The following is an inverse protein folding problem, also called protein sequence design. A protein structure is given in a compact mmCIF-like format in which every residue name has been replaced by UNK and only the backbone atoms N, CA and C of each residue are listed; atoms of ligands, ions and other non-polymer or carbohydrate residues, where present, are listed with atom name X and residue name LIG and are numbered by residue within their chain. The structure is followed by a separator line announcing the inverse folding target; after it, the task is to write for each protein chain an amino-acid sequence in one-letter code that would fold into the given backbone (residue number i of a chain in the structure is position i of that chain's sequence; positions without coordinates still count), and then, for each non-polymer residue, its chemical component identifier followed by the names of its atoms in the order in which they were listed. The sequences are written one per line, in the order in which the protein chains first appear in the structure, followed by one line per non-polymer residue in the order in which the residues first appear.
data_IF_147817857450
#
_entry.id   IF_147817857450
#
_cell.length_a   1.000
_cell.length_b   1.000
_cell.length_c   1.000
_cell.angle_alpha   90.00
_cell.angle_beta   90.00
_cell.angle_gamma   90.00
#
_symmetry.space_group_name_H-M   'P 1'
#
loop_
_entity.id
_entity.type
_entity.pdbx_description
1 polymer ?
#
# COMPACT_ATOMS: atom_id res chain seq x y z
N UNK A 1 0.79 7.59 -0.44
CA UNK A 1 -0.14 8.20 -1.09
C UNK A 1 -0.73 6.52 -2.01
N UNK A 2 -1.63 6.45 -2.59
CA UNK A 2 -2.07 6.00 -3.68
C UNK A 2 -2.36 6.48 -5.10
N UNK A 3 -2.07 5.49 -6.30
CA UNK A 3 -2.58 6.66 -7.71
C UNK A 3 -2.76 5.65 -8.79
N UNK A 4 -3.25 5.66 -9.82
CA UNK A 4 -3.29 4.76 -10.86
C UNK A 4 -2.50 4.30 -11.42
N UNK A 5 -1.94 3.04 -12.20
CA UNK A 5 -0.75 2.89 -12.82
C UNK A 5 -0.35 3.36 -13.65
N UNK A 6 -1.07 4.05 -14.38
CA UNK A 6 -0.40 5.22 -15.74
C UNK A 6 -0.11 6.71 -14.87
N UNK A 7 0.04 7.03 -13.66
CA UNK A 7 0.77 8.01 -13.06
C UNK A 7 1.78 7.46 -12.38
N UNK A 8 2.60 6.10 -12.77
CA UNK A 8 3.47 5.96 -11.88
C UNK A 8 5.07 7.10 -12.57
N UNK A 9 5.19 7.18 -13.54
CA UNK A 9 6.56 8.46 -14.18
C UNK A 9 6.31 9.17 -13.97
N UNK A 10 5.20 9.97 -13.53
CA UNK A 10 4.71 11.58 -13.01
C UNK A 10 5.39 11.50 -11.50
N UNK A 11 4.95 10.51 -11.24
CA UNK A 11 5.07 10.21 -9.63
C UNK A 11 6.81 10.20 -9.45
N UNK A 12 7.29 9.96 -10.42
CA UNK A 12 9.06 9.39 -10.10
C UNK A 12 9.70 10.59 -10.62
N UNK A 13 9.06 11.64 -11.56
CA UNK A 13 9.46 12.75 -11.68
C UNK A 13 9.26 13.54 -10.22
N UNK A 14 7.92 13.83 -10.08
CA UNK A 14 7.98 14.50 -8.79
C UNK A 14 8.80 14.37 -7.72
N UNK A 15 9.10 12.86 -7.33
CA UNK A 15 10.00 12.80 -6.44
C UNK A 15 11.46 13.20 -6.85
N UNK A 16 11.99 13.00 -7.87
CA UNK A 16 13.33 13.68 -8.45
C UNK A 16 13.11 15.34 -8.42
N UNK A 17 12.33 15.51 -9.28
CA UNK A 17 12.41 17.18 -8.41
C UNK A 17 12.48 17.48 -7.03
N UNK A 18 11.76 17.04 -6.27
CA UNK A 18 11.33 17.02 -4.84
C UNK A 18 12.59 16.54 -4.45
N UNK A 19 13.73 15.93 -4.98
CA UNK A 19 14.98 15.19 -4.08
C UNK A 19 14.15 14.77 -3.04
N UNK A 20 13.16 13.65 -3.29
CA UNK A 20 12.69 12.64 -2.44
C UNK A 20 12.82 11.53 -2.62
N UNK A 21 13.30 10.32 -2.04
CA UNK A 21 12.94 8.67 -3.13
C UNK A 21 11.50 8.33 -2.95
N UNK A 22 10.83 8.22 -4.02
CA UNK A 22 9.43 7.37 -3.81
C UNK A 22 10.11 6.28 -4.29
N UNK A 23 8.68 5.17 -3.65
CA UNK A 23 9.62 3.96 -3.60
C UNK A 23 8.04 2.79 -3.98
N UNK A 24 7.93 2.24 -5.14
CA UNK A 24 6.16 1.65 -4.67
C UNK A 24 6.56 0.25 -3.65
N UNK A 25 5.30 0.29 -2.63
CA UNK A 25 5.24 -1.10 -1.95
C UNK A 25 4.12 -1.65 -1.93
N UNK A 26 3.31 -1.73 -2.88
CA UNK A 26 2.28 -2.25 -3.08
C UNK A 26 1.53 -1.93 -4.01
N UNK A 27 0.40 -2.95 -4.28
CA UNK A 27 -0.47 -2.42 -5.30
C UNK A 27 -2.19 -2.51 -3.86
N UNK A 28 -3.19 -1.95 -4.70
CA UNK A 28 -4.39 -2.06 -4.25
C UNK A 28 -5.01 -3.03 -5.58
N UNK A 29 -5.86 -4.19 -4.99
CA UNK A 29 -6.74 -4.74 -6.49
C UNK A 29 -8.30 -4.42 -5.55
N UNK A 30 -8.90 -4.29 -6.40
CA UNK A 30 -10.76 -4.31 -6.14
C UNK A 30 -10.83 -6.02 -6.02
N UNK A 31 -11.78 -6.18 -4.98
CA UNK A 31 -12.14 -7.46 -5.01
C UNK A 31 -12.78 -8.31 -6.22
N UNK A 32 -12.17 -9.88 -6.90
CA UNK A 32 -12.49 -10.02 -7.28
C UNK A 32 -13.76 -11.11 -7.95
N UNK A 33 -14.33 -10.95 -6.46
CA UNK A 33 -15.88 -11.62 -6.08
C UNK A 33 -16.36 -11.39 -4.78
N UNK A 34 -17.94 -11.40 -5.64
CA UNK A 34 -18.67 -10.95 -3.81
C UNK A 34 -18.55 -11.61 -2.61
N UNK A 35 -18.01 -12.60 -2.46
CA UNK A 35 -17.43 -13.56 -1.51
C UNK A 35 -15.95 -13.10 -1.00
N UNK A 36 -14.94 -12.42 -1.72
CA UNK A 36 -13.79 -12.54 -0.88
C UNK A 36 -13.76 -10.91 -0.22
N UNK A 37 -13.42 -11.19 0.95
CA UNK A 37 -13.29 -10.21 2.26
C UNK A 37 -11.88 -9.13 1.83
N UNK A 38 -12.03 -8.12 2.17
CA UNK A 38 -11.02 -7.48 2.10
C UNK A 38 -9.84 -7.91 3.26
N UNK A 39 -8.42 -7.61 2.68
CA UNK A 39 -7.46 -8.70 3.14
C UNK A 39 -5.72 -7.33 2.91
N UNK A 40 -5.13 -7.52 3.61
CA UNK A 40 -3.51 -6.94 3.27
C UNK A 40 -2.81 -8.54 3.25
N UNK A 41 -2.02 -8.92 2.29
CA UNK A 41 -1.36 -9.77 2.19
C UNK A 41 -0.05 -9.01 2.09
N UNK A 42 0.84 -9.07 3.49
CA UNK A 42 2.30 -8.93 3.60
C UNK A 42 3.25 -9.59 3.37
N UNK A 43 4.45 -9.34 2.58
CA UNK A 43 5.18 -10.17 1.30
C UNK A 43 6.48 -9.52 2.18
N UNK A 44 7.26 -10.25 2.22
CA UNK A 44 9.08 -9.75 2.24
C UNK A 44 9.98 -9.66 1.31
N UNK A 45 10.98 -9.39 0.78
CA UNK A 45 11.48 -8.92 -0.17
C UNK A 45 11.53 -10.07 -1.23
N UNK A 46 11.58 -11.27 -1.02
CA UNK A 46 11.64 -12.37 -1.85
C UNK A 46 10.33 -12.94 -2.24
N UNK A 47 9.43 -12.33 -1.55
CA UNK A 47 7.65 -12.46 -1.63
C UNK A 47 7.43 -13.41 -1.04
N UNK A 48 7.68 -14.25 0.01
CA UNK A 48 7.21 -14.72 1.14
C UNK A 48 6.70 -14.23 2.11
N UNK A 49 5.01 -15.22 2.18
CA UNK A 49 4.03 -14.01 3.17
C UNK A 49 4.94 -13.98 4.31
N UNK A 50 4.61 -12.87 5.48
CA UNK A 50 4.56 -12.13 6.18
C UNK A 50 3.77 -12.39 7.41
N UNK A 51 3.53 -13.66 8.08
CA UNK A 51 3.02 -13.76 9.91
C UNK A 51 3.19 -13.01 10.54
N UNK A 52 2.11 -11.76 10.65
CA UNK A 52 2.32 -10.41 11.66
C UNK A 52 1.27 -10.60 12.23
N UNK A 53 1.37 -10.59 13.93
CA UNK A 53 0.10 -10.22 14.35
C UNK A 53 0.53 -8.50 14.70
N UNK A 54 -1.02 -7.93 14.10
CA UNK A 54 -0.44 -6.61 13.75
C UNK A 54 -1.39 -6.12 15.37
N UNK A 55 -1.53 -4.98 16.10
CA UNK A 55 -2.63 -4.63 16.83
C UNK A 55 -2.51 -2.85 16.25
N UNK A 56 -3.92 -2.53 15.85
CA UNK A 56 -4.51 -1.29 16.14
C UNK A 56 -4.35 -0.61 16.92
N UNK A 57 -4.22 0.69 17.38
CA UNK A 57 -4.41 1.55 18.02
C UNK A 57 -5.51 2.68 17.85
N UNK A 58 -6.70 2.62 17.80
CA UNK A 58 -7.32 4.22 17.40
C UNK A 58 -6.58 4.87 18.54
N UNK A 59 -6.76 6.13 17.37
CA UNK A 59 -6.21 7.27 18.12
C UNK A 59 -7.35 8.55 18.26
N UNK A 60 -8.15 8.22 17.90
CA UNK A 60 -9.28 9.12 18.62
C UNK A 60 -10.38 8.24 19.47
N UNK A 61 -9.99 9.32 20.03
CA UNK A 61 -11.49 9.04 21.54
C UNK A 61 -12.88 10.03 20.58
N UNK A 62 -13.85 9.57 21.36
CA UNK A 62 -15.06 9.76 20.40
C UNK A 62 -15.79 10.33 21.36
N UNK A 63 -15.44 11.40 21.69
CA UNK A 63 -16.16 12.49 22.95
C UNK A 63 -17.04 13.32 21.69
#
# INVERSE_FOLDING_TARGET
FTAPASARAAIDAAGASAGVRVTRVGTIHALSSPSEQPAIAWRDATGAPLTLTLHGFDHFHAD
#
